data_IF_669084155326
#
_entry.id   IF_669084155326
#
_cell.length_a   1.000
_cell.length_b   1.000
_cell.length_c   1.000
_cell.angle_alpha   90.00
_cell.angle_beta   90.00
_cell.angle_gamma   90.00
#
_symmetry.space_group_name_H-M   'P 1'
#
loop_
_entity.id
_entity.type
_entity.pdbx_description
1 polymer ?
#
# COMPACT_ATOMS: atom_id res chain seq x y z
N UNK A 1 8.44 6.91 -14.33
CA UNK A 1 8.25 7.43 -13.73
C UNK A 1 8.69 9.29 -14.59
N UNK A 2 7.72 10.29 -13.73
CA UNK A 2 8.14 11.70 -14.42
C UNK A 2 8.83 12.39 -13.51
N UNK A 3 9.50 11.62 -12.07
CA UNK A 3 10.72 12.42 -11.54
C UNK A 3 11.67 11.83 -11.79
N UNK A 4 12.80 12.87 -11.77
CA UNK A 4 13.82 11.55 -12.19
C UNK A 4 14.67 11.01 -11.21
N UNK A 5 14.41 11.23 -9.88
CA UNK A 5 14.28 9.84 -8.84
C UNK A 5 13.27 10.00 -7.76
N UNK A 6 13.42 8.86 -7.06
CA UNK A 6 12.78 8.57 -6.09
C UNK A 6 13.05 9.43 -4.22
N UNK A 7 12.03 10.52 -3.98
CA UNK A 7 12.85 11.11 -2.71
C UNK A 7 12.34 10.20 -1.33
N UNK A 8 13.07 9.35 -0.48
CA UNK A 8 12.61 8.87 0.57
C UNK A 8 12.90 9.72 1.78
N UNK A 9 11.77 10.33 2.58
CA UNK A 9 11.65 11.22 3.25
C UNK A 9 12.21 11.03 4.92
N UNK A 10 13.57 10.94 4.86
CA UNK A 10 14.01 10.57 6.33
C UNK A 10 14.70 9.28 6.42
N UNK A 11 15.43 8.90 6.97
CA UNK A 11 16.33 7.48 6.74
C UNK A 11 17.03 7.13 8.54
N UNK A 12 16.35 7.75 9.35
CA UNK A 12 16.13 8.01 11.07
C UNK A 12 15.23 7.88 12.31
N UNK A 13 14.16 6.84 11.29
CA UNK A 13 13.47 6.79 11.89
C UNK A 13 13.56 5.40 13.11
N UNK A 14 13.13 5.58 14.07
CA UNK A 14 13.17 4.00 14.88
C UNK A 14 12.35 3.02 14.35
N UNK A 15 12.84 2.66 13.05
CA UNK A 15 12.59 1.52 12.16
C UNK A 15 13.37 0.73 11.82
N UNK A 16 12.99 -0.87 11.11
CA UNK A 16 14.37 -1.85 11.36
C UNK A 16 15.43 -1.34 10.08
N UNK A 17 15.00 -0.53 9.19
CA UNK A 17 15.94 0.46 8.11
C UNK A 17 15.77 1.97 7.95
N UNK A 18 15.43 2.63 9.04
CA UNK A 18 15.51 3.95 9.40
C UNK A 18 14.50 4.77 8.69
N UNK A 19 13.71 4.13 7.34
CA UNK A 19 12.37 4.71 6.79
C UNK A 19 11.53 4.16 7.43
N UNK A 20 10.63 5.27 7.29
CA UNK A 20 9.27 4.96 7.09
C UNK A 20 8.39 3.46 7.23
N UNK A 21 7.66 3.14 8.33
CA UNK A 21 6.91 1.73 7.63
C UNK A 21 5.29 1.59 7.77
N UNK A 22 5.06 1.20 6.69
CA UNK A 22 3.75 1.51 6.21
C UNK A 22 2.71 0.23 6.27
N UNK A 23 1.82 -0.06 6.27
CA UNK A 23 0.79 -1.03 5.76
C UNK A 23 0.07 -0.43 4.02
N UNK A 24 0.53 -1.41 3.25
CA UNK A 24 0.18 -1.29 1.45
C UNK A 24 -0.59 -2.04 1.86
N UNK A 25 -1.48 -2.20 0.75
CA UNK A 25 -2.86 -3.00 0.58
C UNK A 25 -3.09 -2.76 -0.74
N UNK A 26 -3.50 -3.96 -1.55
CA UNK A 26 -3.36 -4.03 -2.58
C UNK A 26 -5.14 -3.65 -3.29
N UNK A 27 -5.37 -2.90 -4.02
CA UNK A 27 -6.43 -2.07 -4.27
C UNK A 27 -7.63 -3.33 -4.52
N UNK A 28 -7.11 -4.15 -5.28
CA UNK A 28 -8.47 -5.32 -5.50
C UNK A 28 -8.87 -5.58 -4.12
N UNK A 29 -8.08 -6.02 -3.20
CA UNK A 29 -8.23 -6.45 -1.74
C UNK A 29 -9.38 -5.24 -1.27
N UNK A 30 -8.90 -4.26 -1.39
CA UNK A 30 -9.23 -2.68 -0.76
C UNK A 30 -11.12 -3.16 -1.00
N UNK A 31 -11.50 -3.10 -2.39
CA UNK A 31 -12.25 -3.11 -3.31
C UNK A 31 -13.33 -4.04 -2.73
N UNK A 32 -12.48 -5.39 -2.74
CA UNK A 32 -13.46 -6.37 -2.20
C UNK A 32 -13.75 -6.19 -0.61
N UNK A 33 -13.40 -5.65 -0.17
CA UNK A 33 -13.75 -5.09 1.82
C UNK A 33 -14.74 -4.18 1.04
N UNK A 34 -14.85 -3.36 0.21
CA UNK A 34 -16.53 -2.27 0.45
C UNK A 34 -17.71 -3.03 -0.36
N UNK A 35 -17.17 -4.42 -1.17
CA UNK A 35 -18.54 -5.49 -1.24
C UNK A 35 -18.51 -6.16 -0.39
N UNK A 36 -17.87 -6.34 0.81
CA UNK A 36 -18.43 -7.21 1.83
C UNK A 36 -18.88 -6.18 2.51
N UNK A 37 -18.31 -5.23 2.94
CA UNK A 37 -19.15 -4.17 4.18
C UNK A 37 -20.27 -3.87 3.41
N UNK A 38 -20.56 -3.58 1.84
CA UNK A 38 -22.12 -3.52 2.03
C UNK A 38 -22.83 -5.08 2.25
N UNK A 39 -22.82 -6.06 1.61
CA UNK A 39 -23.38 -6.92 2.31
C UNK A 39 -23.36 -6.67 3.91
N UNK A 40 -22.50 -6.18 4.51
CA UNK A 40 -22.92 -6.38 6.16
C UNK A 40 -24.15 -5.38 6.42
N UNK A 41 -24.18 -4.35 5.44
CA UNK A 41 -25.42 -3.24 5.70
C UNK A 41 -26.60 -4.01 5.52
N UNK A 42 -26.86 -5.02 4.37
CA UNK A 42 -28.33 -5.28 4.38
C UNK A 42 -28.39 -6.13 5.91
N UNK A 43 -27.47 -6.43 6.67
CA UNK A 43 -28.01 -7.28 7.72
C UNK A 43 -28.75 -6.15 9.20
N UNK A 44 -28.69 -5.03 8.63
CA UNK A 44 -28.93 -3.75 9.60
C UNK A 44 -27.76 -3.68 11.11
N UNK A 45 -26.33 -3.90 10.45
CA UNK A 45 -25.83 -3.58 11.73
C UNK A 45 -25.18 -2.04 12.71
N UNK A 46 -25.87 -1.02 12.07
CA UNK A 46 -25.82 0.27 12.21
C UNK A 46 -24.81 0.64 12.13
N UNK A 47 -23.98 1.46 13.28
CA UNK A 47 -22.62 2.06 12.91
C UNK A 47 -21.19 0.86 13.01
N UNK A 48 -20.66 0.60 11.97
CA UNK A 48 -19.45 -0.47 12.00
C UNK A 48 -18.50 0.84 11.40
N UNK A 49 -17.41 0.32 12.30
CA UNK A 49 -15.81 0.85 11.68
C UNK A 49 -14.81 0.13 11.95
N UNK A 50 -14.32 -0.15 10.36
CA UNK A 50 -13.31 -1.39 10.22
C UNK A 50 -12.16 -1.03 9.17
N UNK A 51 -10.83 -1.78 9.79
CA UNK A 51 -9.89 -1.15 9.24
C UNK A 51 -9.72 -2.60 8.24
N UNK A 52 -9.11 -1.59 7.08
CA UNK A 52 -8.57 -2.49 5.72
C UNK A 52 -7.82 -2.32 5.44
N UNK A 53 -6.77 -3.46 5.67
CA UNK A 53 -5.21 -3.39 6.27
C UNK A 53 -4.27 -4.70 5.67
N UNK A 54 -3.19 -4.89 5.60
CA UNK A 54 -2.68 -6.39 5.53
C UNK A 54 -2.33 -7.02 6.88
N UNK A 55 -2.23 -6.12 7.64
CA UNK A 55 -1.58 -5.97 8.59
C UNK A 55 0.12 -6.34 8.96
N UNK A 56 0.42 -6.14 7.55
CA UNK A 56 1.67 -5.94 7.14
C UNK A 56 2.71 -4.81 7.47
N UNK A 57 3.17 -4.42 7.70
CA UNK A 57 4.51 -3.17 7.81
C UNK A 57 5.42 -3.72 7.16
N UNK A 58 5.41 -2.78 5.66
CA UNK A 58 6.73 -2.44 4.76
C UNK A 58 7.36 -1.08 4.81
N UNK A 59 8.61 -1.30 4.81
CA UNK A 59 9.60 0.09 5.04
C UNK A 59 9.14 0.88 3.41
N UNK A 60 9.47 2.03 3.79
CA UNK A 60 10.02 2.61 1.78
C UNK A 60 11.18 2.03 1.14
N UNK A 61 12.32 1.94 1.90
CA UNK A 61 13.62 0.68 0.88
C UNK A 61 12.95 -0.70 0.76
N UNK A 62 11.60 -1.73 1.19
CA UNK A 62 10.99 -2.55 0.93
C UNK A 62 10.38 -2.61 -0.14
N UNK A 63 9.40 -1.08 -0.25
CA UNK A 63 8.67 -1.15 -1.45
C UNK A 63 9.26 -1.14 -2.57
N UNK A 64 10.50 0.07 -2.44
CA UNK A 64 11.04 0.44 -3.42
C UNK A 64 12.13 -1.00 -4.21
N UNK A 65 12.57 -1.50 -3.08
CA UNK A 65 13.02 -3.02 -3.83
C UNK A 65 11.82 -3.75 -4.81
N UNK A 66 10.99 -4.10 -3.91
CA UNK A 66 9.63 -4.49 -4.79
C UNK A 66 9.74 -4.35 -6.17
N UNK A 67 9.87 -2.84 -6.03
CA UNK A 67 9.39 -2.17 -7.89
C UNK A 67 10.25 -2.63 -8.25
N UNK A 68 11.67 -2.37 -7.71
CA UNK A 68 12.81 -2.84 -8.82
C UNK A 68 12.78 -4.33 -9.45
N UNK A 69 12.33 -4.87 -8.43
CA UNK A 69 12.17 -6.72 -8.69
C UNK A 69 11.41 -6.94 -9.79
N UNK A 70 9.81 -6.13 -9.50
CA UNK A 70 8.60 -6.10 -10.35
C UNK A 70 8.71 -5.30 -11.74
N UNK A 71 9.68 -4.56 -11.73
CA UNK A 71 9.84 -3.88 -13.13
C UNK A 71 11.11 -4.02 -13.85
N UNK A 72 11.97 -4.46 -12.97
CA UNK A 72 13.64 -4.90 -13.67
C UNK A 72 14.30 -3.72 -14.09
N UNK A 73 13.68 -3.13 -13.40
CA UNK A 73 14.69 -1.35 -13.79
C UNK A 73 15.12 -1.02 -12.35
N UNK A 74 16.51 -0.47 -11.90
CA UNK A 74 17.08 -0.15 -10.74
C UNK A 74 16.62 1.59 -10.69
N UNK A 75 16.10 1.83 -9.73
CA UNK A 75 15.44 2.96 -9.17
C UNK A 75 16.48 4.14 -8.62
N UNK A 76 16.97 5.33 -9.42
CA UNK A 76 17.57 6.49 -8.75
C UNK A 76 16.41 6.95 -7.33
N UNK A 77 17.17 6.91 -6.33
CA UNK A 77 17.03 7.34 -5.19
C UNK A 77 17.94 8.36 -4.21
N UNK A 78 17.44 9.70 -3.49
CA UNK A 78 17.48 10.26 -2.45
C UNK A 78 17.30 10.32 -1.38
N UNK A 79 18.04 10.81 0.07
CA UNK A 79 17.40 10.80 1.08
C UNK A 79 16.92 12.39 1.20
N UNK A 80 16.15 12.91 1.63
CA UNK A 80 15.90 13.98 2.05
C UNK A 80 15.09 14.27 3.28
N UNK A 81 14.90 15.22 3.88
CA UNK A 81 14.74 15.72 5.59
C UNK A 81 13.26 14.97 5.57
N UNK A 82 12.80 14.79 6.62
CA UNK A 82 11.68 14.19 7.11
C UNK A 82 10.47 15.28 7.03
N UNK A 83 9.48 14.61 6.44
CA UNK A 83 8.15 14.64 5.89
C UNK A 83 7.26 15.40 7.30
N UNK A 84 7.29 16.86 7.70
CA UNK A 84 6.40 17.06 8.69
C UNK A 84 5.13 16.19 8.67
N UNK A 85 4.77 15.83 10.22
CA UNK A 85 3.56 14.93 10.42
C UNK A 85 3.91 13.10 10.18
N UNK A 86 4.99 13.08 9.45
CA UNK A 86 5.01 11.21 9.13
C UNK A 86 5.37 10.81 10.66
N UNK A 87 4.57 9.64 10.62
CA UNK A 87 4.72 8.87 11.96
C UNK A 87 5.96 7.71 11.27
N UNK A 88 7.39 7.37 12.00
CA UNK A 88 7.50 5.76 12.09
C UNK A 88 7.19 4.61 11.56
N UNK A 89 5.93 4.26 12.07
CA UNK A 89 5.46 3.49 12.21
C UNK A 89 3.86 3.21 11.59
N UNK A 90 3.06 2.47 10.75
CA UNK A 90 2.07 2.86 10.71
C UNK A 90 1.53 1.45 9.82
N UNK A 91 -0.04 0.55 10.60
CA UNK A 91 -0.26 -0.48 10.19
C UNK A 91 -1.20 -0.75 10.65
N UNK A 92 -2.41 -1.55 10.11
CA UNK A 92 -3.46 -1.89 10.58
C UNK A 92 -4.02 -3.25 11.28
N UNK A 93 -4.56 -3.24 12.65
CA UNK A 93 -5.27 -4.31 12.71
C UNK A 93 -6.74 -4.78 12.14
N UNK A 94 -6.23 -5.60 11.42
CA UNK A 94 -7.66 -6.26 10.18
C UNK A 94 -8.61 -7.19 11.19
N UNK A 95 -8.67 -7.42 12.07
CA UNK A 95 -8.64 -8.95 12.77
C UNK A 95 -10.62 -8.87 12.80
N UNK A 96 -10.86 -7.61 13.21
CA UNK A 96 -12.25 -7.28 13.05
C UNK A 96 -13.24 -7.24 11.98
N UNK A 97 -12.41 -7.43 11.22
CA UNK A 97 -12.85 -7.12 9.31
C UNK A 97 -12.84 -8.74 8.97
N UNK A 98 -11.92 -9.46 9.38
CA UNK A 98 -11.77 -10.90 9.12
C UNK A 98 -12.79 -11.49 9.49
N UNK A 99 -13.30 -11.22 11.25
CA UNK A 99 -14.38 -12.09 12.13
C UNK A 99 -15.79 -11.56 11.09
N UNK A 100 -16.34 -10.22 10.99
CA UNK A 100 -17.46 -9.54 10.77
C UNK A 100 -17.77 -9.61 9.58
N UNK A 101 -16.98 -9.50 8.57
CA UNK A 101 -17.32 -9.20 7.19
C UNK A 101 -16.39 -10.99 6.60
N UNK A 102 -15.50 -11.67 6.94
CA UNK A 102 -14.73 -12.64 6.18
C UNK A 102 -14.18 -12.02 5.75
N UNK A 103 -13.23 -11.06 5.19
CA UNK A 103 -12.83 -10.31 4.62
C UNK A 103 -11.53 -10.48 5.03
N UNK A 104 -10.51 -10.44 4.31
CA UNK A 104 -8.72 -10.87 4.42
C UNK A 104 -7.80 -10.41 2.79
N UNK A 105 -6.95 -9.49 3.15
CA UNK A 105 -5.97 -9.16 2.13
C UNK A 105 -5.60 -10.32 1.91
N UNK A 106 -5.26 -10.75 0.79
CA UNK A 106 -4.80 -12.03 -0.29
C UNK A 106 -3.35 -11.69 -0.83
N UNK A 107 -3.35 -10.10 -1.24
CA UNK A 107 -2.07 -10.11 -2.22
C UNK A 107 -0.70 -9.48 -1.40
N UNK A 108 -0.35 -9.80 -2.15
CA UNK A 108 1.38 -9.10 -1.16
C UNK A 108 2.32 -8.38 -1.75
N UNK A 109 3.11 -7.65 -1.30
CA UNK A 109 3.80 -6.10 -1.63
C UNK A 109 4.37 -6.62 -3.67
N UNK A 110 4.85 -7.70 -3.48
CA UNK A 110 5.45 -8.17 -5.10
C UNK A 110 3.92 -7.85 -5.84
N UNK A 111 2.84 -8.74 -5.57
CA UNK A 111 1.65 -8.94 -6.56
C UNK A 111 1.40 -7.29 -6.46
N UNK A 112 1.39 -6.18 -5.61
CA UNK A 112 1.04 -4.94 -5.93
C UNK A 112 2.12 -4.36 -7.16
N UNK A 113 3.14 -4.58 -6.46
CA UNK A 113 3.80 -3.43 -7.32
C UNK A 113 4.38 -4.59 -8.95
N UNK A 114 3.68 -5.69 -8.94
CA UNK A 114 3.69 -6.62 -10.26
C UNK A 114 2.52 -5.63 -10.60
N UNK A 115 1.68 -5.67 -10.61
CA UNK A 115 0.31 -4.98 -11.16
C UNK A 115 0.46 -4.08 -11.41
N UNK A 116 0.67 -2.69 -10.32
CA UNK A 116 1.13 -1.74 -10.35
C UNK A 116 2.28 -1.48 -12.00
N UNK A 117 3.31 -2.08 -12.55
CA UNK A 117 4.14 -1.97 -12.79
C UNK A 117 3.54 -2.54 -14.49
N UNK A 118 2.61 -3.52 -14.46
CA UNK A 118 2.01 -3.77 -15.53
C UNK A 118 1.37 -2.94 -16.05
N UNK A 119 0.35 -2.36 -15.46
CA UNK A 119 -0.50 -0.57 -15.21
C UNK A 119 0.38 0.05 -16.05
N UNK A 120 1.29 0.64 -15.30
CA UNK A 120 2.02 1.69 -15.66
C UNK A 120 3.23 1.76 -17.13
N UNK A 121 3.92 0.55 -17.37
CA UNK A 121 4.24 0.23 -18.48
C UNK A 121 3.52 0.44 -19.57
N UNK A 122 2.25 -0.22 -20.04
CA UNK A 122 0.85 -0.51 -20.50
C UNK A 122 0.49 0.96 -20.60
N UNK A 123 0.26 1.78 -19.57
CA UNK A 123 -0.17 3.26 -19.64
C UNK A 123 1.02 4.43 -19.58
N UNK A 124 2.01 4.68 -19.92
CA UNK A 124 2.91 5.74 -19.47
C UNK A 124 2.16 6.97 -18.86
N UNK A 125 1.13 7.41 -20.19
CA UNK A 125 0.65 8.60 -19.82
C UNK A 125 -0.54 8.11 -18.74
N UNK A 126 -0.83 7.27 -18.44
CA UNK A 126 -2.37 7.08 -17.41
C UNK A 126 -3.73 7.48 -19.12
N UNK A 127 -4.49 6.91 -18.26
CA UNK A 127 -5.80 7.22 -19.29
C UNK A 127 -5.57 8.43 -20.41
N UNK A 128 -6.01 7.71 -21.32
CA UNK A 128 -6.32 8.60 -22.65
C UNK A 128 -7.72 8.71 -22.09
N UNK A 129 -8.09 10.04 -22.93
CA UNK A 129 -9.55 10.51 -23.06
C UNK A 129 -9.87 9.67 -24.56
N UNK A 130 -10.21 8.96 -24.85
CA UNK A 130 -11.14 8.67 -26.26
C UNK A 130 -12.63 8.66 -25.80
#
# INVERSE_FOLDING_TARGET
GRLPEVKICGNDYDTPDGTGVRDYIHIMDLATGHILALKKIDENPGLKIYNLGTGNGYSVLEMITAFEKASGITLTKRTVDRRPGDVPTLYADSSLAKKELGWTATKNLDDMCHDLWNWQSKNPYGFSTN
#
